data_IF_935069578656
#
_entry.id   IF_935069578656
#
_cell.length_a   1.000
_cell.length_b   1.000
_cell.length_c   1.000
_cell.angle_alpha   90.00
_cell.angle_beta   90.00
_cell.angle_gamma   90.00
#
_symmetry.space_group_name_H-M   'P 1'
#
loop_
_entity.id
_entity.type
_entity.pdbx_description
1 polymer ?
#
# COMPACT_ATOMS: atom_id res chain seq x y z
N UNK A 1 89.22 0.81 -47.71
CA UNK A 1 87.72 1.54 -47.91
C UNK A 1 87.13 1.49 -46.67
N UNK A 2 86.95 2.85 -46.02
CA UNK A 2 85.82 2.81 -44.87
C UNK A 2 84.56 2.84 -45.34
N UNK A 3 83.73 1.73 -44.62
CA UNK A 3 82.08 2.23 -44.46
C UNK A 3 81.88 3.24 -43.67
N UNK A 4 80.93 3.80 -44.11
CA UNK A 4 80.09 4.97 -43.60
C UNK A 4 79.43 4.91 -42.21
N UNK A 5 79.60 5.87 -41.11
CA UNK A 5 78.71 5.04 -39.80
C UNK A 5 77.54 5.72 -40.44
N UNK A 6 76.30 4.46 -39.80
CA UNK A 6 75.02 5.29 -39.70
C UNK A 6 74.53 5.89 -38.32
N UNK A 7 73.59 6.78 -38.81
CA UNK A 7 73.35 7.80 -37.77
C UNK A 7 71.99 7.45 -36.88
N UNK A 8 72.35 6.59 -36.18
CA UNK A 8 70.92 6.21 -35.03
C UNK A 8 70.46 7.56 -34.59
N UNK A 9 69.42 8.44 -35.50
CA UNK A 9 68.05 9.01 -34.80
C UNK A 9 68.01 8.37 -34.01
N UNK A 10 67.65 8.95 -32.81
CA UNK A 10 67.01 8.15 -31.25
C UNK A 10 65.92 8.20 -31.94
N UNK A 11 65.08 7.09 -31.68
CA UNK A 11 63.17 7.03 -31.73
C UNK A 11 62.72 7.50 -30.97
N UNK A 12 62.22 8.52 -30.71
CA UNK A 12 61.37 9.11 -29.95
C UNK A 12 60.34 8.25 -29.13
N UNK A 13 60.72 7.79 -28.20
CA UNK A 13 59.52 7.13 -27.42
C UNK A 13 58.34 7.55 -27.55
N UNK A 14 57.28 7.26 -28.15
CA UNK A 14 56.24 7.95 -27.95
C UNK A 14 55.52 7.44 -26.46
N UNK A 15 55.83 7.94 -25.51
CA UNK A 15 54.55 7.52 -24.39
C UNK A 15 53.56 8.18 -24.47
N UNK A 16 52.93 6.86 -24.53
CA UNK A 16 51.58 6.86 -24.85
C UNK A 16 50.43 7.34 -23.64
N UNK A 17 50.30 8.88 -23.89
CA UNK A 17 49.29 9.31 -22.98
C UNK A 17 47.85 8.25 -22.51
N UNK A 18 47.99 7.73 -22.34
CA UNK A 18 46.89 6.72 -21.33
C UNK A 18 46.26 8.10 -20.79
N UNK A 19 45.17 8.45 -21.86
CA UNK A 19 44.28 9.42 -21.08
C UNK A 19 43.24 8.41 -20.34
N UNK A 20 43.52 8.15 -19.13
CA UNK A 20 42.58 7.44 -18.16
C UNK A 20 41.65 8.61 -18.33
N UNK A 21 40.46 7.95 -18.89
CA UNK A 21 38.78 8.58 -19.25
C UNK A 21 38.37 8.03 -17.73
N UNK A 22 38.16 9.59 -17.04
CA UNK A 22 37.80 9.89 -15.97
C UNK A 22 36.64 9.12 -15.09
N UNK A 23 36.77 8.04 -14.77
CA UNK A 23 35.64 7.30 -14.39
C UNK A 23 34.78 8.35 -13.56
N UNK A 24 33.72 7.99 -13.64
CA UNK A 24 32.35 8.64 -12.72
C UNK A 24 32.45 7.78 -11.57
N UNK A 25 32.18 7.77 -10.51
CA UNK A 25 32.13 6.75 -9.58
C UNK A 25 30.36 6.46 -9.29
N UNK A 26 29.93 5.39 -8.80
CA UNK A 26 28.74 5.00 -8.53
C UNK A 26 27.91 5.84 -8.07
N UNK A 27 26.78 5.88 -8.07
CA UNK A 27 25.47 6.51 -7.45
C UNK A 27 25.10 5.31 -6.42
N UNK A 28 25.14 6.14 -4.80
CA UNK A 28 24.79 5.35 -3.98
C UNK A 28 23.84 6.45 -3.19
N UNK A 29 23.19 5.83 -2.25
CA UNK A 29 22.12 6.44 -1.60
C UNK A 29 20.84 6.92 -1.93
N UNK A 30 20.46 5.92 -3.51
CA UNK A 30 19.06 6.33 -4.16
C UNK A 30 17.88 6.21 -2.89
N UNK A 31 16.96 6.57 -2.48
CA UNK A 31 15.81 6.41 -2.08
C UNK A 31 14.52 7.53 -2.50
N UNK A 32 13.97 7.24 -2.13
CA UNK A 32 12.08 8.45 -2.66
C UNK A 32 11.19 8.04 -1.74
N UNK A 33 10.45 9.47 -1.91
CA UNK A 33 9.42 9.70 -0.93
C UNK A 33 8.10 9.84 -2.08
N UNK A 34 7.38 8.60 -2.16
CA UNK A 34 5.59 8.90 -2.51
C UNK A 34 5.31 9.66 -2.32
N UNK A 35 4.71 11.06 -3.44
CA UNK A 35 4.03 12.18 -3.15
C UNK A 35 2.82 12.40 -3.52
N UNK A 36 2.52 11.34 -4.19
CA UNK A 36 1.01 11.58 -4.15
C UNK A 36 0.41 10.14 -5.39
N UNK A 37 -0.40 9.35 -5.81
CA UNK A 37 -0.90 8.50 -6.82
C UNK A 37 -0.46 8.50 -8.36
N UNK A 38 0.40 9.50 -8.24
CA UNK A 38 1.50 9.73 -9.39
C UNK A 38 2.40 10.38 -10.05
N UNK A 39 3.31 10.69 -8.50
CA UNK A 39 4.29 11.14 -8.43
C UNK A 39 4.99 10.47 -7.39
N UNK A 40 6.37 10.74 -7.62
CA UNK A 40 7.45 9.94 -6.57
C UNK A 40 8.60 10.71 -6.45
N UNK A 41 9.10 11.42 -5.69
CA UNK A 41 10.38 12.25 -5.37
C UNK A 41 11.92 11.44 -5.14
N UNK A 42 12.44 11.14 -6.15
CA UNK A 42 13.89 10.39 -5.81
C UNK A 42 14.89 11.16 -4.95
N UNK A 43 15.84 10.71 -4.57
CA UNK A 43 17.14 11.87 -3.93
C UNK A 43 18.00 10.34 -3.84
N UNK A 44 19.61 11.09 -3.79
CA UNK A 44 20.66 10.35 -4.33
C UNK A 44 21.57 11.38 -3.16
N UNK A 45 22.79 10.50 -3.34
CA UNK A 45 24.31 11.27 -2.89
C UNK A 45 24.95 11.97 -3.92
N UNK A 46 25.34 12.98 -3.49
CA UNK A 46 26.48 13.89 -4.66
C UNK A 46 27.76 12.53 -4.96
N UNK A 47 27.90 12.77 -6.28
CA UNK A 47 29.08 11.70 -6.79
C UNK A 47 30.16 13.02 -7.42
N UNK A 48 31.09 12.94 -6.55
CA UNK A 48 32.15 13.66 -6.80
C UNK A 48 32.70 13.74 -8.42
N UNK A 49 33.24 14.88 -8.91
CA UNK A 49 33.49 14.58 -10.06
C UNK A 49 32.10 14.79 -11.29
N UNK A 50 31.12 14.86 -10.93
CA UNK A 50 29.91 14.25 -11.81
C UNK A 50 29.46 15.74 -12.62
N UNK A 51 28.84 16.13 -13.65
CA UNK A 51 28.66 16.60 -14.30
C UNK A 51 27.02 16.61 -14.50
N UNK A 52 26.41 15.66 -13.73
CA UNK A 52 24.97 15.44 -13.85
C UNK A 52 24.67 13.98 -13.79
N UNK A 53 23.21 14.10 -13.79
CA UNK A 53 22.71 12.47 -13.55
C UNK A 53 21.76 12.16 -14.31
N UNK A 54 21.67 10.94 -15.03
CA UNK A 54 20.75 10.45 -15.49
C UNK A 54 19.52 9.52 -14.43
N UNK A 55 18.86 10.08 -14.33
CA UNK A 55 17.37 8.89 -14.30
C UNK A 55 16.78 8.51 -14.74
N UNK A 56 16.88 6.71 -14.49
CA UNK A 56 16.00 5.90 -15.53
C UNK A 56 14.85 4.95 -14.19
N UNK A 57 13.95 4.66 -15.87
CA UNK A 57 12.79 3.64 -14.72
C UNK A 57 12.70 2.64 -15.91
N UNK A 58 12.45 1.77 -15.03
CA UNK A 58 12.43 0.08 -15.48
C UNK A 58 11.04 0.12 -16.61
N UNK A 59 11.09 -0.32 -17.87
CA UNK A 59 10.21 -0.60 -18.55
C UNK A 59 10.30 -1.87 -19.72
N UNK A 60 9.71 -2.78 -19.56
CA UNK A 60 9.72 -3.91 -20.46
C UNK A 60 11.01 -4.61 -20.22
N UNK A 61 11.67 -4.41 -18.88
CA UNK A 61 12.80 -5.40 -18.36
C UNK A 61 13.76 -4.52 -18.65
N UNK A 62 13.91 -3.17 -19.43
CA UNK A 62 15.11 -2.52 -19.75
C UNK A 62 15.03 -0.84 -18.79
N UNK A 63 16.07 -0.37 -18.84
CA UNK A 63 16.39 1.23 -17.93
C UNK A 63 16.09 2.34 -18.88
N UNK A 64 15.50 2.26 -19.52
CA UNK A 64 15.54 3.74 -20.05
C UNK A 64 15.36 4.86 -19.59
N UNK A 65 16.52 5.64 -19.94
CA UNK A 65 16.84 7.63 -19.28
C UNK A 65 15.06 8.28 -19.31
N UNK A 66 14.54 8.44 -18.12
CA UNK A 66 13.05 9.67 -18.52
C UNK A 66 13.42 10.55 -18.12
N UNK A 67 15.12 11.20 -16.86
CA UNK A 67 15.17 12.28 -17.26
C UNK A 67 17.20 12.28 -17.10
N UNK A 68 17.04 13.53 -17.62
CA UNK A 68 18.52 14.05 -17.49
C UNK A 68 18.72 15.63 -16.49
N UNK A 69 19.39 15.39 -15.29
CA UNK A 69 19.87 16.48 -14.45
C UNK A 69 21.30 16.88 -14.95
N UNK A 70 20.82 18.08 -15.13
CA UNK A 70 22.12 18.55 -15.86
C UNK A 70 22.89 19.85 -14.40
N UNK A 71 22.86 19.41 -13.44
CA UNK A 71 23.58 19.94 -12.41
C UNK A 71 24.38 18.59 -11.37
N UNK A 72 25.31 19.03 -10.94
CA UNK A 72 25.96 18.18 -9.83
C UNK A 72 25.53 18.01 -8.66
N UNK A 73 24.74 19.52 -8.22
CA UNK A 73 24.76 20.00 -7.02
C UNK A 73 22.84 19.63 -7.07
N UNK A 74 21.83 19.12 -7.83
CA UNK A 74 20.12 18.44 -8.43
C UNK A 74 20.56 17.05 -7.92
N UNK A 75 20.24 16.81 -6.62
CA UNK A 75 20.67 15.31 -5.75
C UNK A 75 18.95 15.24 -5.90
N UNK A 76 17.87 15.37 -6.33
CA UNK A 76 16.62 15.11 -6.27
C UNK A 76 16.06 14.98 -7.93
N UNK A 77 14.67 14.47 -7.97
CA UNK A 77 14.32 14.02 -9.53
C UNK A 77 12.45 13.72 -9.30
N UNK A 78 11.99 14.80 -9.33
CA UNK A 78 9.84 14.17 -9.24
C UNK A 78 10.04 13.59 -10.36
N UNK A 79 9.58 12.12 -10.60
CA UNK A 79 8.86 11.36 -11.54
C UNK A 79 7.37 11.47 -11.85
N UNK A 80 6.75 12.25 -12.23
CA UNK A 80 5.09 12.62 -12.16
C UNK A 80 4.63 11.40 -13.54
N UNK A 81 3.63 11.42 -13.32
CA UNK A 81 2.32 11.11 -14.72
C UNK A 81 2.62 9.04 -14.15
N UNK A 82 2.63 8.64 -13.27
CA UNK A 82 2.97 7.72 -12.86
C UNK A 82 1.15 6.92 -12.69
N UNK A 83 1.42 5.71 -13.26
CA UNK A 83 0.06 5.01 -12.90
C UNK A 83 0.01 4.61 -11.16
N UNK A 84 -1.47 4.82 -10.87
CA UNK A 84 -1.56 5.14 -9.73
C UNK A 84 -1.50 3.12 -9.16
N UNK A 85 -1.52 3.25 -7.71
CA UNK A 85 -0.74 1.42 -7.26
C UNK A 85 -0.19 1.04 -8.13
N UNK A 86 1.14 1.36 -8.97
CA UNK A 86 1.76 0.58 -9.34
C UNK A 86 3.27 0.47 -8.78
N UNK A 87 3.92 -0.53 -8.65
CA UNK A 87 5.16 -0.94 -8.25
C UNK A 87 5.92 -0.14 -9.95
N UNK A 88 7.21 0.25 -9.09
CA UNK A 88 8.07 1.38 -10.09
C UNK A 88 9.31 0.92 -9.67
N UNK A 89 10.00 0.90 -10.60
CA UNK A 89 11.71 0.94 -10.35
C UNK A 89 12.43 1.93 -10.73
N UNK A 90 13.62 2.39 -10.08
CA UNK A 90 14.55 3.55 -10.89
C UNK A 90 15.67 2.95 -10.19
N UNK A 91 16.97 3.62 -11.11
CA UNK A 91 18.17 3.44 -10.99
C UNK A 91 18.61 4.83 -11.70
N UNK A 92 19.88 5.36 -10.74
CA UNK A 92 20.72 6.99 -10.83
C UNK A 92 21.66 6.16 -11.34
N UNK A 93 22.49 7.30 -12.38
CA UNK A 93 23.95 7.43 -12.56
C UNK A 93 24.17 8.39 -12.72
N UNK A 94 25.52 9.04 -12.62
CA UNK A 94 26.42 9.80 -12.82
C UNK A 94 26.70 9.72 -13.87
N UNK A 95 26.94 11.72 -14.68
CA UNK A 95 28.15 11.13 -15.54
C UNK A 95 28.78 12.88 -15.34
N UNK A 96 29.67 12.63 -16.45
CA UNK A 96 31.21 13.65 -16.54
C UNK A 96 30.78 13.62 -17.67
N UNK A 97 30.71 15.25 -18.19
CA UNK A 97 30.82 15.51 -19.83
C UNK A 97 32.36 15.95 -19.79
N UNK A 98 33.24 14.91 -20.89
CA UNK A 98 33.93 15.79 -21.14
C UNK A 98 34.14 15.50 -23.19
N UNK A 99 34.91 16.59 -23.18
CA UNK A 99 34.84 17.29 -24.91
C UNK A 99 33.41 17.21 -25.49
N UNK A 100 32.54 17.31 -24.79
CA UNK A 100 31.18 17.52 -25.65
C UNK A 100 30.62 16.27 -25.02
N UNK A 101 31.09 15.41 -24.51
CA UNK A 101 30.37 13.59 -24.93
C UNK A 101 30.42 12.99 -23.19
N UNK A 102 29.16 12.52 -23.26
CA UNK A 102 28.92 12.11 -21.50
C UNK A 102 29.32 10.54 -21.55
N UNK A 103 30.37 10.45 -20.85
CA UNK A 103 30.86 9.50 -19.70
C UNK A 103 30.41 9.69 -18.37
N UNK A 104 29.52 8.10 -18.68
CA UNK A 104 28.87 7.57 -17.26
C UNK A 104 29.08 6.35 -16.54
N UNK A 105 29.25 7.02 -15.50
CA UNK A 105 29.44 6.04 -13.83
C UNK A 105 28.88 4.73 -13.92
N UNK A 106 28.63 3.85 -13.52
CA UNK A 106 28.02 2.72 -13.14
C UNK A 106 26.45 3.14 -11.81
N UNK A 107 25.22 2.25 -12.51
CA UNK A 107 24.46 2.82 -12.14
C UNK A 107 24.04 2.41 -10.12
N UNK A 108 23.27 2.67 -9.83
CA UNK A 108 22.96 2.80 -8.40
C UNK A 108 22.12 1.61 -8.70
N UNK A 109 22.26 1.20 -7.19
CA UNK A 109 21.42 -0.05 -6.60
C UNK A 109 20.03 0.32 -7.25
N UNK A 110 19.41 -0.99 -7.35
CA UNK A 110 17.91 -1.26 -7.68
C UNK A 110 16.96 -0.65 -6.60
N UNK A 111 16.26 0.02 -7.20
CA UNK A 111 15.21 0.90 -5.94
C UNK A 111 14.10 0.63 -6.60
N UNK A 112 13.28 -0.07 -5.67
CA UNK A 112 11.90 -0.09 -5.85
C UNK A 112 10.80 0.50 -4.62
N UNK A 113 9.89 0.91 -5.19
CA UNK A 113 8.59 1.54 -4.16
C UNK A 113 7.32 1.59 -5.17
N UNK A 114 6.21 2.51 -4.80
CA UNK A 114 5.25 2.39 -5.39
C UNK A 114 4.56 3.64 -5.54
N UNK A 115 3.66 3.82 -6.19
CA UNK A 115 2.48 5.12 -6.40
C UNK A 115 1.47 4.95 -5.05
N UNK A 116 0.78 5.71 -4.40
CA UNK A 116 -0.41 5.62 -3.65
C UNK A 116 -1.71 5.25 -4.70
N UNK A 117 -2.22 4.48 -4.14
CA UNK A 117 -3.73 4.36 -4.44
C UNK A 117 -4.24 5.44 -4.32
N UNK A 118 -5.42 5.69 -5.55
CA UNK A 118 -6.31 6.69 -5.31
C UNK A 118 -7.40 6.20 -4.55
N UNK A 119 -7.97 7.29 -3.70
CA UNK A 119 -8.91 7.47 -2.89
C UNK A 119 -10.17 6.23 -2.94
N UNK A 120 -10.30 5.15 -1.89
CA UNK A 120 -11.03 4.23 -2.20
C UNK A 120 -12.73 4.98 -2.05
N UNK A 121 -13.20 4.56 -2.93
CA UNK A 121 -14.66 5.07 -3.61
C UNK A 121 -15.80 4.29 -2.91
N UNK A 122 -16.97 4.91 -3.32
CA UNK A 122 -18.76 3.74 -3.05
C UNK A 122 -18.50 3.70 -1.75
N UNK A 123 -18.49 3.81 -0.74
CA UNK A 123 -18.24 3.26 0.50
C UNK A 123 -19.17 3.71 0.95
N UNK A 124 -20.46 2.48 1.46
CA UNK A 124 -21.29 2.92 1.69
C UNK A 124 -22.09 1.48 2.93
N UNK A 125 -22.73 1.70 3.70
CA UNK A 125 -23.60 0.42 4.81
C UNK A 125 -24.35 0.10 3.93
N UNK A 126 -24.25 -1.20 3.63
CA UNK A 126 -25.06 -2.45 3.10
C UNK A 126 -26.11 -2.80 3.61
N UNK A 127 -25.69 -3.35 5.07
CA UNK A 127 -26.76 -4.04 5.90
C UNK A 127 -26.46 -3.72 7.50
N UNK A 128 -27.19 -3.21 7.97
CA UNK A 128 -27.52 -3.46 9.38
C UNK A 128 -28.22 -4.16 10.24
N UNK A 129 -27.49 -5.04 11.25
CA UNK A 129 -28.34 -5.48 12.25
C UNK A 129 -28.16 -5.05 13.83
N UNK A 130 -28.61 -5.72 14.76
CA UNK A 130 -28.64 -5.18 16.09
C UNK A 130 -26.67 -5.20 16.71
N UNK A 131 -26.04 -5.68 16.53
CA UNK A 131 -24.58 -6.33 16.56
C UNK A 131 -23.93 -6.52 15.75
N UNK A 132 -24.11 -5.64 14.21
CA UNK A 132 -23.45 -5.43 13.54
C UNK A 132 -23.75 -4.83 12.23
N UNK A 133 -22.45 -4.34 11.52
CA UNK A 133 -22.31 -3.68 10.21
C UNK A 133 -21.49 -4.28 9.04
N UNK A 134 -22.50 -3.84 7.80
CA UNK A 134 -21.76 -4.60 6.50
C UNK A 134 -21.27 -3.42 5.90
N UNK A 135 -20.18 -3.16 5.58
CA UNK A 135 -19.87 -2.59 4.80
C UNK A 135 -19.13 -2.63 2.97
N UNK A 136 -19.55 -1.90 2.31
CA UNK A 136 -19.16 -2.39 0.94
C UNK A 136 -18.50 -1.01 0.01
N UNK A 137 -18.05 -1.08 -0.80
CA UNK A 137 -17.08 -0.23 -1.86
C UNK A 137 -16.96 -0.50 -2.71
N UNK A 138 -16.50 0.33 -3.96
CA UNK A 138 -15.89 -0.47 -5.51
C UNK A 138 -14.51 -0.44 -5.03
N UNK A 139 -14.03 -1.73 -6.28
CA UNK A 139 -13.04 -2.26 -6.08
C UNK A 139 -11.92 -1.24 -7.22
N UNK A 140 -10.71 -1.14 -6.55
CA UNK A 140 -9.66 -0.35 -7.03
C UNK A 140 -8.47 -0.90 -7.37
N UNK A 141 -7.57 -0.88 -7.74
CA UNK A 141 -6.09 -1.26 -8.10
C UNK A 141 -5.36 -0.89 -6.18
N UNK A 142 -5.24 -1.87 -5.54
CA UNK A 142 -4.73 -1.72 -4.56
C UNK A 142 -4.50 -3.12 -3.86
N UNK A 143 -3.45 -2.97 -3.26
CA UNK A 143 -3.09 -4.49 -2.08
C UNK A 143 -3.82 -4.93 -1.06
N UNK A 144 -4.76 -4.18 -0.55
CA UNK A 144 -5.23 -4.32 0.44
C UNK A 144 -6.18 -2.98 0.80
N UNK A 145 -7.22 -2.80 1.69
CA UNK A 145 -8.13 -2.21 2.62
C UNK A 145 -7.88 -1.98 3.57
N UNK A 146 -7.86 -1.11 4.67
CA UNK A 146 -7.70 -0.35 5.71
C UNK A 146 -9.02 -0.01 6.01
N UNK A 147 -9.74 -0.89 7.47
CA UNK A 147 -10.87 -0.66 8.09
C UNK A 147 -10.74 0.35 8.49
N UNK A 148 -11.30 1.39 9.02
CA UNK A 148 -11.19 2.23 10.43
C UNK A 148 -12.87 2.65 11.15
N UNK A 149 -12.54 2.72 12.18
CA UNK A 149 -13.94 2.87 12.91
C UNK A 149 -13.66 3.89 13.87
N UNK A 150 -14.36 4.93 14.24
CA UNK A 150 -14.36 6.13 15.01
C UNK A 150 -14.41 5.60 16.48
N UNK A 151 -13.61 5.77 17.57
CA UNK A 151 -13.64 5.00 18.96
C UNK A 151 -13.03 5.96 19.78
N UNK A 152 -13.78 6.82 20.57
CA UNK A 152 -13.65 7.79 21.66
C UNK A 152 -12.96 8.84 21.25
N UNK A 153 -13.47 9.21 19.86
CA UNK A 153 -12.70 10.40 19.00
C UNK A 153 -11.94 10.29 18.34
N UNK A 154 -11.33 9.16 18.28
CA UNK A 154 -10.32 8.86 17.30
C UNK A 154 -10.54 7.48 16.28
N UNK A 155 -9.91 7.49 15.28
CA UNK A 155 -9.96 6.62 14.15
C UNK A 155 -8.76 5.46 14.28
N UNK A 156 -9.92 4.42 14.65
CA UNK A 156 -8.99 3.11 14.83
C UNK A 156 -8.85 2.01 13.88
N UNK A 157 -7.90 1.58 13.34
CA UNK A 157 -8.14 0.32 12.32
C UNK A 157 -9.05 -0.48 13.15
N UNK A 158 -9.60 -1.19 11.99
CA UNK A 158 -10.47 -1.95 13.06
C UNK A 158 -10.49 -3.83 11.78
N UNK A 159 -10.02 -3.68 10.82
CA UNK A 159 -9.76 -4.51 10.02
C UNK A 159 -8.58 -3.97 8.69
N UNK A 160 -7.82 -4.80 8.25
CA UNK A 160 -7.30 -5.26 6.73
C UNK A 160 -7.95 -6.73 5.71
N UNK A 161 -8.28 -6.11 4.54
CA UNK A 161 -8.89 -6.78 3.33
C UNK A 161 -8.68 -6.71 2.35
N UNK A 162 -8.61 -8.06 1.26
CA UNK A 162 -8.59 -8.02 0.13
C UNK A 162 -9.52 -7.44 -0.71
N UNK A 163 -11.03 -8.07 0.50
CA UNK A 163 -12.16 -8.13 -0.50
C UNK A 163 -12.66 -6.31 -0.43
N UNK A 164 -14.00 -6.32 -1.29
CA UNK A 164 -14.68 -4.92 -1.59
C UNK A 164 -15.55 -4.83 -0.26
N UNK A 165 -15.72 -5.58 0.49
CA UNK A 165 -17.15 -5.52 2.03
C UNK A 165 -15.92 -5.78 3.38
N UNK A 166 -16.95 -5.45 4.24
CA UNK A 166 -16.40 -5.85 5.73
C UNK A 166 -16.99 -5.61 6.53
N UNK A 167 -17.57 -6.88 7.46
CA UNK A 167 -18.88 -6.82 8.12
C UNK A 167 -18.41 -6.88 9.94
N UNK A 168 -18.42 -5.71 10.18
CA UNK A 168 -18.08 -5.39 12.05
C UNK A 168 -19.07 -5.89 12.71
N UNK A 169 -18.39 -6.77 13.75
CA UNK A 169 -19.30 -7.76 14.68
C UNK A 169 -19.15 -7.29 16.20
N UNK A 170 -19.75 -7.79 16.90
CA UNK A 170 -19.99 -6.67 18.20
C UNK A 170 -19.70 -6.10 18.97
N UNK A 171 -20.73 -5.25 18.03
CA UNK A 171 -21.59 -4.44 18.10
C UNK A 171 -22.36 -3.85 18.99
N UNK A 172 -22.75 -2.97 19.94
CA UNK A 172 -23.71 -2.61 20.96
C UNK A 172 -25.04 -2.30 20.34
N UNK A 173 -26.36 -2.53 20.41
CA UNK A 173 -27.73 -2.20 19.85
C UNK A 173 -27.91 -0.64 19.93
N UNK A 174 -28.60 -0.29 18.86
CA UNK A 174 -29.07 1.42 19.45
C UNK A 174 -27.58 2.06 19.47
N UNK A 175 -26.85 1.95 18.88
CA UNK A 175 -25.15 2.96 18.54
C UNK A 175 -25.36 2.98 17.57
N UNK A 176 -24.98 4.43 17.16
CA UNK A 176 -24.28 5.18 16.06
C UNK A 176 -23.11 4.72 15.94
N UNK A 177 -22.15 4.11 14.91
CA UNK A 177 -20.40 3.79 14.54
C UNK A 177 -20.50 5.26 13.20
N UNK A 178 -19.29 5.61 13.02
CA UNK A 178 -18.64 5.97 12.06
C UNK A 178 -17.61 5.47 11.56
N UNK A 179 -17.87 4.76 10.23
CA UNK A 179 -16.41 4.41 9.51
C UNK A 179 -15.98 4.75 8.19
N UNK A 180 -14.73 5.00 8.29
CA UNK A 180 -14.18 4.76 7.02
C UNK A 180 -12.82 4.29 6.46
N UNK A 181 -12.67 3.96 5.12
CA UNK A 181 -11.63 2.98 4.51
C UNK A 181 -10.74 3.92 3.86
N UNK A 182 -9.32 3.36 3.74
CA UNK A 182 -8.68 3.52 2.50
C UNK A 182 -7.54 2.72 1.84
N UNK A 183 -7.18 2.32 0.54
CA UNK A 183 -6.73 1.44 0.27
C UNK A 183 -4.84 1.63 0.24
N UNK A 184 -4.74 0.59 0.49
CA UNK A 184 -3.13 0.22 0.37
C UNK A 184 -2.47 -0.20 -0.68
N UNK A 185 -1.05 -0.11 -1.43
CA UNK A 185 -0.27 -0.86 -2.01
C UNK A 185 0.83 -0.98 -1.55
N UNK A 186 1.26 -1.98 -1.17
CA UNK A 186 2.13 -2.94 -0.74
C UNK A 186 3.11 -3.22 -1.94
N UNK A 187 4.39 -2.41 -1.12
CA UNK A 187 5.79 -2.56 -2.64
C UNK A 187 6.65 -3.72 -2.26
N UNK A 188 7.58 -4.23 -2.85
CA UNK A 188 8.43 -5.21 -3.21
C UNK A 188 9.22 -5.12 -1.94
N UNK A 189 9.56 -4.13 -1.71
CA UNK A 189 9.97 -3.82 0.08
C UNK A 189 9.07 -4.19 1.63
N UNK A 190 7.99 -4.46 1.17
CA UNK A 190 6.73 -4.84 1.83
C UNK A 190 6.51 -3.39 2.49
N UNK A 191 7.30 -1.89 2.15
CA UNK A 191 6.63 -0.83 2.37
C UNK A 191 5.23 -0.64 1.96
N UNK A 192 4.86 -0.26 2.94
CA UNK A 192 3.04 0.24 2.56
C UNK A 192 3.19 1.92 1.64
N UNK A 193 1.95 2.51 0.69
CA UNK A 193 2.03 3.19 0.42
C UNK A 193 0.15 2.95 0.17
N UNK A 194 -0.33 4.25 0.78
CA UNK A 194 -1.72 4.46 1.18
C UNK A 194 -2.05 5.83 0.36
N UNK A 195 -3.55 5.35 -0.10
CA UNK A 195 -4.58 6.59 -0.80
C UNK A 195 -4.47 7.52 0.26
N UNK A 196 -5.37 8.19 0.05
CA UNK A 196 -6.55 8.91 0.49
C UNK A 196 -7.74 8.88 1.60
N UNK A 197 -8.20 8.83 2.33
CA UNK A 197 -9.68 8.05 3.56
C UNK A 197 -10.62 8.26 2.59
N UNK A 198 -11.47 7.56 2.31
CA UNK A 198 -12.94 7.42 1.87
C UNK A 198 -13.96 8.53 2.72
N UNK A 199 -14.42 9.10 1.69
CA UNK A 199 -15.66 9.88 2.86
C UNK A 199 -16.11 8.86 3.93
N UNK A 200 -16.40 9.49 5.08
CA UNK A 200 -17.32 8.96 6.03
C UNK A 200 -18.92 8.13 5.84
N UNK A 201 -18.83 7.26 6.74
CA UNK A 201 -19.92 6.85 6.42
C UNK A 201 -20.36 6.22 8.02
N UNK A 202 -22.05 6.32 8.51
CA UNK A 202 -22.62 6.32 9.50
C UNK A 202 -23.37 5.40 9.99
N UNK A 203 -23.55 4.11 10.66
CA UNK A 203 -25.24 3.29 11.04
C UNK A 203 -25.32 3.46 12.47
N UNK A 204 -26.72 3.32 12.22
CA UNK A 204 -26.92 2.74 13.71
C UNK A 204 -27.57 1.65 14.00
N UNK A 205 -27.12 1.25 14.57
CA UNK A 205 -27.64 -0.49 14.98
C UNK A 205 -28.44 -0.38 15.34
N UNK A 206 -29.61 -1.75 14.91
CA UNK A 206 -31.03 -2.12 15.22
C UNK A 206 -31.28 -2.03 16.47
N UNK A 207 -31.95 -2.41 17.25
CA UNK A 207 -32.94 -3.04 18.80
C UNK A 207 -32.27 -4.64 18.70
N UNK A 208 -31.94 -5.39 19.11
CA UNK A 208 -31.84 -6.97 19.21
C UNK A 208 -33.21 -7.27 19.32
N UNK A 209 -33.78 -8.64 18.58
CA UNK A 209 -34.97 -9.34 18.79
C UNK A 209 -35.46 -9.36 20.43
N UNK A 210 -36.96 -9.20 20.89
CA UNK A 210 -36.62 -9.87 21.70
C UNK A 210 -37.20 -11.29 21.78
N UNK A 211 -36.52 -11.63 22.88
CA UNK A 211 -36.78 -13.24 23.29
C UNK A 211 -37.67 -13.59 23.36
N UNK A 212 -38.21 -14.45 22.79
CA UNK A 212 -39.25 -14.88 22.71
C UNK A 212 -39.46 -16.39 23.63
N UNK A 213 -39.49 -16.54 24.86
CA UNK A 213 -39.72 -17.41 26.05
C UNK A 213 -41.03 -17.99 25.72
N UNK A 214 -40.85 -19.28 26.34
CA UNK A 214 -42.83 -19.69 26.10
C UNK A 214 -42.91 -19.01 26.93
N UNK A 215 -42.74 -18.65 28.28
CA UNK A 215 -43.81 -17.54 29.57
C UNK A 215 -44.00 -16.11 28.83
N UNK A 216 -43.28 -15.26 27.62
CA UNK A 216 -43.84 -14.43 26.73
C UNK A 216 -44.88 -14.92 25.95
N UNK A 217 -44.99 -15.62 25.54
CA UNK A 217 -45.84 -16.31 24.36
C UNK A 217 -47.34 -16.74 24.87
N UNK A 218 -47.02 -17.32 25.96
CA UNK A 218 -48.30 -18.30 26.55
C UNK A 218 -48.72 -18.07 27.94
N UNK A 219 -48.10 -16.89 28.68
CA UNK A 219 -48.17 -16.49 29.85
C UNK A 219 -47.68 -17.39 30.61
N UNK A 220 -48.19 -17.30 31.94
CA UNK A 220 -47.73 -18.43 33.21
C UNK A 220 -48.44 -19.86 32.76
N UNK A 221 -47.55 -20.64 32.61
CA UNK A 221 -47.78 -21.91 32.27
C UNK A 221 -48.19 -23.01 33.62
N UNK A 222 -49.07 -23.53 34.04
CA UNK A 222 -49.47 -24.53 34.44
C UNK A 222 -49.83 -25.59 34.10
N UNK A 223 -49.79 -26.89 35.51
CA UNK A 223 -50.18 -28.42 35.30
C UNK A 223 -51.55 -28.47 35.73
N UNK A 224 -52.26 -29.40 34.51
CA UNK A 224 -53.45 -29.70 34.95
C UNK A 224 -53.92 -30.91 34.47
N UNK A 225 -53.99 -31.71 35.48
CA UNK A 225 -53.68 -33.56 35.32
C UNK A 225 -52.13 -33.33 34.54
N UNK A 226 -52.29 -34.43 33.51
CA UNK A 226 -51.15 -34.62 32.70
C UNK A 226 -50.76 -33.89 31.77
N UNK A 227 -51.18 -32.62 31.43
CA UNK A 227 -50.88 -31.77 30.57
C UNK A 227 -50.24 -30.51 30.98
N UNK A 228 -49.50 -29.75 30.27
CA UNK A 228 -48.95 -28.39 30.53
C UNK A 228 -50.16 -27.38 30.04
N UNK A 229 -50.47 -26.77 30.41
CA UNK A 229 -51.59 -25.80 29.89
C UNK A 229 -51.03 -23.70 29.78
N UNK A 230 -51.07 -23.21 28.96
CA UNK A 230 -50.79 -21.79 29.24
C UNK A 230 -51.78 -21.03 29.70
N UNK A 231 -51.79 -19.65 30.37
CA UNK A 231 -52.70 -18.73 30.68
C UNK A 231 -54.49 -18.97 30.31
N UNK A 232 -54.89 -19.42 29.50
CA UNK A 232 -56.12 -19.70 28.59
C UNK A 232 -56.31 -21.03 28.68
N UNK A 233 -55.72 -21.90 29.33
CA UNK A 233 -56.09 -23.37 29.88
C UNK A 233 -55.65 -24.57 28.14
N UNK A 234 -54.97 -23.57 27.94
CA UNK A 234 -55.03 -24.10 26.25
C UNK A 234 -53.50 -25.30 26.10
N UNK A 235 -53.49 -26.35 26.07
CA UNK A 235 -52.43 -26.88 26.51
C UNK A 235 -51.13 -26.88 25.34
N UNK A 236 -50.42 -26.89 25.97
CA UNK A 236 -49.11 -26.69 25.80
C UNK A 236 -48.19 -28.17 25.49
N UNK A 237 -47.43 -27.94 24.17
CA UNK A 237 -46.91 -29.03 23.64
C UNK A 237 -45.47 -28.87 23.59
N UNK A 238 -44.68 -29.30 24.22
CA UNK A 238 -42.56 -29.29 24.63
C UNK A 238 -42.17 -30.10 23.42
N UNK A 239 -42.65 -29.24 22.38
CA UNK A 239 -41.37 -29.65 21.43
C UNK A 239 -40.32 -29.66 21.48
N UNK A 240 -39.30 -30.80 21.99
CA UNK A 240 -38.01 -30.88 21.99
C UNK A 240 -37.45 -30.10 20.77
N UNK A 241 -37.58 -29.03 20.87
CA UNK A 241 -36.15 -28.00 19.91
C UNK A 241 -34.62 -28.16 20.74
N UNK A 242 -33.77 -29.15 20.06
CA UNK A 242 -32.63 -29.05 20.61
C UNK A 242 -32.16 -27.58 21.16
N UNK A 243 -32.28 -27.39 22.77
CA UNK A 243 -31.76 -26.44 23.45
C UNK A 243 -29.96 -26.82 22.98
N UNK A 244 -29.17 -26.26 22.24
CA UNK A 244 -27.64 -26.28 22.01
C UNK A 244 -26.98 -25.83 23.07
N UNK A 245 -26.75 -26.73 24.37
CA UNK A 245 -25.46 -25.68 25.62
C UNK A 245 -24.66 -25.02 24.72
N UNK A 246 -24.82 -23.93 25.30
CA UNK A 246 -23.35 -23.18 24.89
C UNK A 246 -21.82 -24.06 25.46
N UNK A 247 -21.42 -24.50 24.33
CA UNK A 247 -20.04 -25.06 24.70
C UNK A 247 -19.07 -24.04 25.39
N UNK A 248 -18.83 -24.27 26.88
CA UNK A 248 -17.95 -23.95 27.91
C UNK A 248 -16.73 -24.02 27.18
N UNK A 249 -16.10 -23.16 26.60
CA UNK A 249 -14.51 -23.36 26.14
C UNK A 249 -13.61 -23.03 27.59
N UNK A 250 -13.05 -24.17 28.28
CA UNK A 250 -12.12 -24.68 29.02
C UNK A 250 -10.81 -23.66 28.54
#
# INVERSE_FOLDING_TARGET
AALPAVDETPLLSQTAITVEAASVGKVTGLTSKTLSNSEIKLSWKKVSGASGYSVCMRKNGKYPQIADVKSDSTLTYTVKNLPNATRENFKVRAYKTVKGKKVYGAYSDNWNTATNPQPAKGLKVSSVSYNSVKLSWTKIGCTNYRVFQLKNGQWKEIAKTTDTSYTVKNLSQKTTYKFKIRACKTDDKKANHYGKYSAEVSATTSKAPAVVTPVSQHGQLSVKGANIVDKNGKVFKLSLIHISEPTRRS
#
